data_IF_476689404964
#
_entry.id   IF_476689404964
#
_cell.length_a   1.000
_cell.length_b   1.000
_cell.length_c   1.000
_cell.angle_alpha   90.00
_cell.angle_beta   90.00
_cell.angle_gamma   90.00
#
_symmetry.space_group_name_H-M   'P 1'
#
loop_
_entity.id
_entity.type
_entity.pdbx_description
1 polymer ?
#
# COMPACT_ATOMS: atom_id res chain seq x y z
N UNK A 1 -14.68 -4.07 1.22
CA UNK A 1 -13.25 -3.88 1.04
C UNK A 1 -12.56 -3.61 2.02
N UNK A 2 -11.27 -3.68 1.54
CA UNK A 2 -10.09 -3.35 3.17
C UNK A 2 -9.50 -2.60 2.32
N UNK A 3 -9.41 -1.10 3.44
CA UNK A 3 -8.54 -0.12 2.94
C UNK A 3 -7.30 0.47 3.77
N UNK A 4 -7.02 -0.49 4.88
CA UNK A 4 -5.40 -0.30 5.35
C UNK A 4 -5.73 -1.58 6.22
N UNK A 5 -4.54 -2.24 6.30
CA UNK A 5 -4.19 -2.79 7.17
C UNK A 5 -3.19 -2.47 8.69
N UNK A 6 -3.94 -2.60 9.59
CA UNK A 6 -3.39 -2.45 11.12
C UNK A 6 -2.45 -3.41 11.88
N UNK A 7 -1.77 -3.04 12.42
CA UNK A 7 -0.46 -3.94 13.15
C UNK A 7 -1.45 -4.69 14.12
N UNK A 8 -1.15 -5.14 14.90
CA UNK A 8 -1.96 -5.98 16.59
C UNK A 8 -0.98 -5.37 17.85
N UNK A 9 -0.95 -5.91 18.87
CA UNK A 9 0.03 -5.23 19.97
C UNK A 9 1.34 -6.12 19.66
N UNK A 10 0.81 -7.23 19.15
CA UNK A 10 2.05 -7.94 18.71
C UNK A 10 3.05 -7.86 17.85
N UNK A 11 2.99 -6.75 16.93
CA UNK A 11 3.76 -6.02 16.39
C UNK A 11 5.32 -5.05 17.26
N UNK A 12 4.78 -4.92 18.04
CA UNK A 12 5.98 -4.47 19.60
C UNK A 12 6.62 -6.18 20.26
N UNK A 13 6.26 -6.98 19.87
CA UNK A 13 7.07 -8.19 20.70
C UNK A 13 8.73 -8.07 20.47
N UNK A 14 9.45 -8.76 21.15
CA UNK A 14 10.61 -8.82 21.26
C UNK A 14 11.57 -9.52 19.97
N UNK A 15 10.60 -10.95 19.57
CA UNK A 15 11.17 -11.81 18.77
C UNK A 15 9.73 -12.65 18.60
N UNK A 16 10.28 -13.13 17.04
CA UNK A 16 8.67 -13.49 16.51
C UNK A 16 8.70 -15.35 17.12
N UNK A 17 7.01 -15.75 16.92
CA UNK A 17 6.71 -16.43 17.63
C UNK A 17 5.76 -17.33 16.55
N UNK A 18 5.50 -18.40 16.57
CA UNK A 18 5.09 -19.35 15.54
C UNK A 18 3.16 -19.06 15.47
N UNK A 19 2.33 -18.80 14.60
CA UNK A 19 1.30 -18.52 15.13
C UNK A 19 0.30 -17.46 15.53
N UNK A 20 1.28 -16.12 15.71
CA UNK A 20 1.06 -14.84 16.24
C UNK A 20 0.71 -14.34 15.11
N UNK A 21 -0.41 -13.37 14.74
CA UNK A 21 -0.76 -12.09 13.92
C UNK A 21 0.24 -11.07 14.37
N UNK A 22 0.89 -10.31 13.32
CA UNK A 22 1.34 -9.09 13.72
C UNK A 22 0.42 -8.24 12.81
N UNK A 23 0.23 -8.06 11.48
CA UNK A 23 -1.54 -7.42 11.17
C UNK A 23 -2.69 -7.81 10.90
N UNK A 24 -3.60 -7.26 10.72
CA UNK A 24 -5.20 -7.67 10.65
C UNK A 24 -5.39 -8.68 9.13
N UNK A 25 -4.54 -8.06 8.11
CA UNK A 25 -4.49 -8.66 6.66
C UNK A 25 -2.97 -9.89 7.02
N UNK A 26 -2.40 -9.93 8.11
CA UNK A 26 -0.98 -10.91 7.45
C UNK A 26 -0.21 -10.54 7.07
N UNK A 27 -0.20 -9.36 6.00
CA UNK A 27 1.22 -8.69 5.51
C UNK A 27 2.33 -8.86 6.14
N UNK A 28 1.91 -8.15 7.39
CA UNK A 28 3.56 -8.04 8.62
C UNK A 28 3.39 -9.05 8.95
N UNK A 29 4.59 -9.98 9.15
CA UNK A 29 5.26 -11.43 9.46
C UNK A 29 5.99 -11.46 10.72
N UNK A 30 6.69 -10.37 11.33
CA UNK A 30 7.35 -10.33 12.52
C UNK A 30 7.40 -9.26 12.98
N UNK A 31 7.79 -9.03 14.18
CA UNK A 31 7.45 -7.76 14.88
C UNK A 31 8.55 -6.78 14.27
N UNK A 32 8.16 -5.62 14.69
CA UNK A 32 8.90 -4.09 14.27
C UNK A 32 8.79 -4.33 12.41
N UNK A 33 8.49 -5.06 11.60
CA UNK A 33 8.93 -5.33 10.22
C UNK A 33 8.42 -3.53 9.53
N UNK A 34 9.34 -3.52 8.73
CA UNK A 34 8.76 -2.15 7.90
C UNK A 34 8.85 -2.99 6.27
N UNK A 35 7.35 -3.10 5.81
CA UNK A 35 7.39 -3.30 4.74
C UNK A 35 7.89 -2.29 3.25
N UNK A 36 7.89 -3.16 1.96
CA UNK A 36 8.41 -2.15 1.30
C UNK A 36 7.72 -0.67 0.86
N UNK A 37 8.42 0.50 0.74
CA UNK A 37 7.66 1.68 0.70
C UNK A 37 7.18 2.13 1.84
N UNK A 38 7.85 1.61 3.04
CA UNK A 38 7.20 2.02 4.57
C UNK A 38 8.45 2.79 4.81
N UNK A 39 8.11 3.10 6.08
CA UNK A 39 9.48 3.91 7.45
C UNK A 39 8.80 3.39 8.78
N UNK A 40 9.83 3.55 9.59
CA UNK A 40 9.63 3.22 11.31
C UNK A 40 10.40 4.47 11.69
N UNK A 41 10.32 5.12 12.93
CA UNK A 41 11.22 6.51 13.11
C UNK A 41 11.01 6.03 14.85
N UNK A 42 12.03 6.34 15.70
CA UNK A 42 11.90 6.00 16.98
C UNK A 42 12.80 6.72 17.60
N UNK A 43 12.93 7.15 19.18
CA UNK A 43 14.44 7.82 19.66
C UNK A 43 14.47 6.43 20.78
N UNK A 44 15.64 6.79 21.17
CA UNK A 44 16.50 5.49 21.83
C UNK A 44 16.70 6.69 23.06
N UNK A 45 15.90 6.45 24.23
CA UNK A 45 16.10 7.27 25.65
C UNK A 45 17.01 6.80 26.14
N UNK A 46 17.91 6.38 25.97
CA UNK A 46 19.22 6.57 26.66
C UNK A 46 20.25 7.78 26.13
N UNK A 47 20.41 7.91 24.33
CA UNK A 47 21.36 8.53 23.89
C UNK A 47 20.53 9.44 23.78
N UNK A 48 19.34 9.76 23.57
CA UNK A 48 18.30 10.82 23.18
C UNK A 48 18.62 11.17 21.62
N UNK A 49 18.78 9.93 20.88
CA UNK A 49 18.63 10.11 19.34
C UNK A 49 17.55 9.49 18.59
N UNK A 50 17.43 9.86 17.67
CA UNK A 50 16.45 9.28 16.70
C UNK A 50 17.16 8.68 15.84
N UNK A 51 16.25 7.42 15.71
CA UNK A 51 16.78 6.44 14.52
C UNK A 51 15.49 6.53 13.47
N UNK A 52 15.77 5.72 11.98
CA UNK A 52 14.82 5.44 11.56
C UNK A 52 15.62 4.42 10.28
N UNK A 53 14.70 3.23 10.59
CA UNK A 53 14.72 2.23 9.51
C UNK A 53 13.76 2.66 8.23
N UNK A 54 14.46 2.56 6.96
CA UNK A 54 13.47 2.74 5.74
C UNK A 54 13.39 1.34 4.71
N UNK A 55 12.60 1.14 4.03
CA UNK A 55 12.28 0.23 3.11
C UNK A 55 12.09 1.05 1.48
N UNK A 56 12.65 1.97 0.99
CA UNK A 56 12.53 2.38 -0.63
C UNK A 56 13.07 2.41 -1.26
N UNK A 57 14.68 1.13 -1.17
CA UNK A 57 15.19 0.48 -1.88
C UNK A 57 15.23 -0.58 -2.15
N UNK A 58 16.17 -1.53 -2.63
CA UNK A 58 16.01 -3.35 -2.78
C UNK A 58 15.63 -3.68 -1.68
N UNK A 59 16.58 -3.24 -0.25
CA UNK A 59 16.40 -3.83 0.99
C UNK A 59 16.25 -2.41 2.34
N UNK A 60 15.54 -2.79 3.33
CA UNK A 60 15.62 -2.06 4.48
C UNK A 60 17.25 -1.19 4.92
N UNK A 61 16.95 0.07 5.06
CA UNK A 61 18.55 0.87 5.19
C UNK A 61 18.28 1.40 6.91
N UNK A 62 18.85 1.56 8.48
CA UNK A 62 19.19 2.06 8.99
C UNK A 62 19.36 3.31 9.16
N UNK A 63 19.24 4.24 9.21
CA UNK A 63 19.66 5.60 9.71
C UNK A 63 19.60 6.35 11.15
N UNK A 64 20.80 7.25 11.54
CA UNK A 64 20.89 8.06 12.70
C UNK A 64 20.58 9.38 12.57
N UNK A 65 19.42 9.66 12.35
CA UNK A 65 19.47 11.06 12.61
C UNK A 65 19.60 12.10 13.64
N UNK A 66 20.17 11.70 14.50
CA UNK A 66 20.62 12.46 15.52
C UNK A 66 20.00 12.79 16.64
N UNK A 67 20.32 13.86 17.66
CA UNK A 67 19.47 14.49 18.50
C UNK A 67 18.80 15.36 17.89
N UNK A 68 16.77 15.60 18.06
CA UNK A 68 15.95 16.30 17.69
C UNK A 68 15.56 16.91 18.76
N UNK A 69 15.33 18.55 19.01
CA UNK A 69 14.71 19.43 19.47
C UNK A 69 14.08 20.05 19.21
N UNK A 70 12.57 19.49 19.85
CA UNK A 70 11.44 19.74 19.93
C UNK A 70 11.06 21.25 19.76
N UNK A 71 11.87 22.10 19.41
CA UNK A 71 11.80 23.55 20.51
C UNK A 71 10.85 24.50 19.51
N UNK A 72 10.46 24.16 18.71
CA UNK A 72 9.41 25.08 18.06
C UNK A 72 8.54 24.15 16.69
N UNK A 73 8.81 23.07 16.87
CA UNK A 73 8.38 21.79 15.30
C UNK A 73 7.96 21.04 16.05
N UNK A 74 7.25 20.32 15.38
CA UNK A 74 6.69 18.58 15.50
C UNK A 74 7.68 17.64 15.14
N UNK A 75 7.94 16.97 16.32
CA UNK A 75 8.82 15.76 15.76
C UNK A 75 9.07 15.39 14.32
N UNK A 76 7.79 14.55 13.76
CA UNK A 76 7.41 14.58 12.73
C UNK A 76 7.73 15.06 11.21
N UNK A 77 7.34 16.51 12.24
CA UNK A 77 8.07 17.46 10.48
C UNK A 77 9.51 17.87 10.46
N UNK A 78 10.30 17.32 11.60
CA UNK A 78 11.51 17.66 11.54
C UNK A 78 12.44 15.81 10.77
N UNK A 79 11.97 15.08 11.39
CA UNK A 79 12.01 13.91 10.46
C UNK A 79 11.85 13.55 9.10
N UNK A 80 10.63 14.47 8.53
CA UNK A 80 10.19 14.91 7.16
C UNK A 80 11.27 15.50 6.43
N UNK A 81 12.05 16.52 7.00
CA UNK A 81 12.65 16.93 6.53
C UNK A 81 14.55 16.51 6.46
N UNK A 82 14.57 15.75 7.19
CA UNK A 82 15.56 14.85 7.31
C UNK A 82 15.15 13.71 6.26
N UNK A 83 14.36 13.11 5.91
CA UNK A 83 13.99 12.25 5.12
C UNK A 83 13.05 12.07 4.28
N UNK A 84 12.99 13.31 2.79
CA UNK A 84 12.39 13.54 1.90
C UNK A 84 11.69 12.85 0.77
N UNK A 85 12.68 11.28 1.04
CA UNK A 85 12.53 10.43 -0.15
C UNK A 85 11.28 9.77 0.31
N UNK A 86 10.93 9.80 1.53
CA UNK A 86 9.63 9.33 2.36
C UNK A 86 8.37 9.74 1.65
N UNK A 87 8.39 11.00 1.31
CA UNK A 87 7.66 11.44 0.76
C UNK A 87 7.22 10.93 -0.93
N UNK A 88 8.45 10.78 -1.42
CA UNK A 88 8.71 10.99 -2.80
C UNK A 88 7.97 9.49 -3.57
N UNK A 89 8.82 9.09 -2.65
CA UNK A 89 7.99 7.04 -2.42
C UNK A 89 6.88 6.85 -2.43
N UNK A 90 6.21 7.52 -1.31
CA UNK A 90 4.43 7.50 -0.80
C UNK A 90 4.00 7.95 -2.44
N UNK A 91 4.29 9.49 -2.62
CA UNK A 91 3.97 9.55 -4.03
C UNK A 91 3.78 8.35 -5.39
N UNK A 92 5.31 8.08 -5.32
CA UNK A 92 5.18 6.95 -6.65
C UNK A 92 4.56 5.53 -6.70
N UNK A 93 4.13 5.14 -5.00
CA UNK A 93 2.81 4.00 -4.55
C UNK A 93 1.47 4.60 -4.67
N UNK A 94 1.31 6.10 -4.85
CA UNK A 94 0.13 6.38 -4.74
C UNK A 94 -0.42 6.69 -6.28
N UNK A 95 0.67 6.47 -6.72
CA UNK A 95 0.99 6.78 -9.12
C UNK A 95 0.32 5.66 -9.61
N UNK A 96 0.92 4.86 -8.86
CA UNK A 96 1.25 3.08 -9.19
C UNK A 96 0.04 2.72 -8.84
N UNK A 97 -0.70 2.70 -7.66
CA UNK A 97 -2.34 2.21 -7.38
C UNK A 97 -3.17 2.69 -7.84
N UNK A 98 -3.31 4.11 -8.46
CA UNK A 98 -4.19 4.78 -9.23
C UNK A 98 -3.93 4.43 -10.67
N UNK A 99 -2.87 4.35 -11.24
CA UNK A 99 -2.61 3.67 -12.63
C UNK A 99 -3.23 2.13 -12.63
N UNK A 100 -2.76 1.26 -11.78
CA UNK A 100 -3.32 0.18 -11.52
C UNK A 100 -5.01 0.03 -11.65
N UNK A 101 -5.89 0.76 -10.98
CA UNK A 101 -6.95 1.22 -10.21
C UNK A 101 -7.69 2.05 -11.79
N UNK A 102 -7.17 2.71 -11.99
CA UNK A 102 -7.37 3.47 -13.95
C UNK A 102 -7.45 1.97 -14.76
N UNK A 103 -6.48 1.61 -15.31
CA UNK A 103 -6.18 0.13 -16.18
C UNK A 103 -7.59 -0.76 -15.88
N UNK A 104 -7.67 -1.11 -14.37
CA UNK A 104 -8.66 -1.97 -14.18
C UNK A 104 -10.19 -1.94 -14.39
N UNK A 105 -10.96 -0.27 -14.51
CA UNK A 105 -11.64 0.20 -14.78
C UNK A 105 -12.12 -0.18 -16.16
N UNK A 106 -10.73 0.55 -16.78
CA UNK A 106 -10.97 0.63 -18.46
C UNK A 106 -11.39 -1.09 -18.92
N UNK A 107 -10.76 -1.82 -18.08
CA UNK A 107 -10.63 -3.46 -18.58
C UNK A 107 -12.15 -3.98 -18.19
N UNK A 108 -12.80 -3.85 -17.19
CA UNK A 108 -13.86 -3.49 -16.71
C UNK A 108 -14.88 -3.14 -17.63
N UNK A 109 -14.95 -2.42 -18.19
CA UNK A 109 -15.56 -1.52 -18.85
C UNK A 109 -15.90 -1.79 -20.25
N UNK A 110 -14.51 -2.38 -20.76
CA UNK A 110 -14.40 -3.03 -21.94
C UNK A 110 -14.93 -4.21 -22.19
N UNK A 111 -14.81 -5.09 -21.43
CA UNK A 111 -15.67 -6.19 -21.08
C UNK A 111 -16.89 -6.75 -21.19
N UNK A 112 -17.43 -5.31 -20.47
CA UNK A 112 -19.36 -4.95 -20.11
C UNK A 112 -19.33 -4.41 -21.41
N UNK A 113 -19.01 -3.73 -22.37
CA UNK A 113 -19.36 -3.26 -23.29
C UNK A 113 -19.27 -4.37 -24.50
N UNK A 114 -18.05 -5.25 -24.21
CA UNK A 114 -18.03 -6.67 -25.30
C UNK A 114 -19.52 -7.60 -25.30
N UNK A 115 -19.87 -7.28 -23.62
CA UNK A 115 -20.70 -8.85 -23.18
C UNK A 115 -22.31 -8.02 -23.49
N UNK A 116 -22.58 -6.87 -23.68
CA UNK A 116 -23.94 -6.11 -24.41
C UNK A 116 -23.80 -6.27 -25.36
N UNK A 117 -22.75 -6.04 -26.41
CA UNK A 117 -22.78 -6.30 -27.98
C UNK A 117 -22.96 -7.71 -28.42
N UNK A 118 -22.09 -8.22 -27.47
CA UNK A 118 -22.60 -9.91 -27.60
C UNK A 118 -24.16 -10.45 -27.89
N UNK A 119 -24.52 -9.93 -26.55
CA UNK A 119 -26.09 -10.14 -26.18
C UNK A 119 -26.91 -9.61 -27.22
N UNK A 120 -26.79 -8.22 -28.22
CA UNK A 120 -27.35 -7.81 -28.98
C UNK A 120 -27.36 -8.42 -30.39
N UNK A 121 -26.25 -9.22 -30.70
CA UNK A 121 -25.46 -9.68 -31.95
C UNK A 121 -26.93 -10.94 -32.00
N UNK A 122 -26.51 -11.67 -30.53
CA UNK A 122 -27.11 -13.02 -30.50
C UNK A 122 -28.61 -12.80 -30.37
N UNK A 123 -29.32 -11.69 -29.66
CA UNK A 123 -30.68 -10.98 -30.24
C UNK A 123 -31.01 -10.92 -31.98
N UNK A 124 -30.13 -10.56 -32.27
CA UNK A 124 -30.68 -10.22 -33.75
C UNK A 124 -30.88 -11.57 -34.54
N UNK A 125 -29.69 -12.55 -34.20
CA UNK A 125 -29.51 -13.65 -34.69
C UNK A 125 -31.03 -14.27 -34.02
N UNK A 126 -31.33 -14.62 -33.34
CA UNK A 126 -32.56 -15.20 -32.59
C UNK A 126 -34.29 -14.44 -33.34
N UNK A 127 -34.09 -13.24 -33.64
CA UNK A 127 -34.99 -12.45 -34.43
C UNK A 127 -35.37 -12.89 -36.06
N UNK A 128 -33.77 -12.71 -36.44
CA UNK A 128 -33.66 -13.21 -37.81
C UNK A 128 -33.96 -14.53 -38.66
N UNK A 129 -33.49 -15.63 -37.55
CA UNK A 129 -34.04 -17.28 -37.83
C UNK A 129 -35.56 -17.13 -37.45
N UNK A 130 -36.40 -15.93 -36.73
CA UNK A 130 -37.78 -16.64 -36.36
C UNK A 130 -38.46 -15.76 -37.69
N UNK A 131 -38.40 -15.05 -38.24
CA UNK A 131 -38.58 -14.19 -39.17
C UNK A 131 -38.46 -14.93 -40.81
N UNK A 132 -37.49 -15.37 -40.67
CA UNK A 132 -37.40 -16.16 -42.22
C UNK A 132 -37.86 -17.63 -42.11
N UNK A 133 -38.65 -17.84 -41.47
CA UNK A 133 -39.09 -19.31 -41.78
C UNK A 133 -40.81 -18.96 -41.97
N UNK A 134 -40.77 -18.35 -42.83
CA UNK A 134 -42.59 -17.99 -44.01
C UNK A 134 -42.34 -18.46 -45.32
#
# INVERSE_FOLDING_TARGET
VTVSDFYTPNYFDSVTATGVRYSWTGAITQPRQVLQGGYISWQDPISGHWFQEVYFGPKPEFRDLGRLTATQRSIRNEIQRRTPEARVQRRAIADQALTAAVKESVTSSSTAKAHGIRQRIAALQKSLARNGGK
#
